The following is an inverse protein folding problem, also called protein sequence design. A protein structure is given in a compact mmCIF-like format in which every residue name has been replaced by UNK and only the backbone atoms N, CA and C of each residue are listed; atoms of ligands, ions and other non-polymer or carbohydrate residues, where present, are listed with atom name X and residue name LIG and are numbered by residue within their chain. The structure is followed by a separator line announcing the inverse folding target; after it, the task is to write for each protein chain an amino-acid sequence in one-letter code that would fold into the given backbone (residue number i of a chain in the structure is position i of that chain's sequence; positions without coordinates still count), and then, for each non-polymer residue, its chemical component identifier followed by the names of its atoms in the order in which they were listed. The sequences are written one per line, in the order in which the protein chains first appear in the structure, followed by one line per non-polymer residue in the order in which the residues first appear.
data_IF_211288358376
#
_entry.id   IF_211288358376
#
_cell.length_a   1.000
_cell.length_b   1.000
_cell.length_c   1.000
_cell.angle_alpha   90.00
_cell.angle_beta   90.00
_cell.angle_gamma   90.00
#
_symmetry.space_group_name_H-M   'P 1'
#
loop_
_entity.id
_entity.type
_entity.pdbx_description
1 polymer ?
#
# COMPACT_ATOMS: atom_id res chain seq x y z
N UNK A 1 4.58 -21.05 13.32
CA UNK A 1 4.23 -19.56 14.06
C UNK A 1 4.43 -18.71 12.33
N UNK A 2 2.69 -18.36 11.40
CA UNK A 2 3.02 -17.99 10.58
C UNK A 2 2.87 -16.20 11.23
N UNK A 3 4.18 -16.02 10.33
CA UNK A 3 4.19 -14.43 10.66
C UNK A 3 3.10 -13.65 9.62
N UNK A 4 1.91 -13.39 9.90
CA UNK A 4 0.91 -12.43 9.25
C UNK A 4 2.08 -11.22 8.81
N UNK A 5 2.14 -10.89 7.28
CA UNK A 5 2.59 -9.77 7.45
C UNK A 5 1.87 -8.30 7.54
N UNK A 6 2.25 -7.12 9.12
CA UNK A 6 1.90 -6.34 9.33
C UNK A 6 1.21 -5.71 7.94
N UNK A 7 -0.27 -5.50 8.40
CA UNK A 7 -1.36 -4.99 7.80
C UNK A 7 -0.93 -3.60 6.80
N UNK A 8 0.44 -3.50 6.30
CA UNK A 8 0.76 -2.03 5.42
C UNK A 8 -0.25 -1.41 4.65
N UNK A 9 -1.16 -2.11 3.88
CA UNK A 9 -2.18 -1.51 3.29
C UNK A 9 -3.23 -0.74 4.33
N UNK A 10 -3.69 -1.28 5.23
CA UNK A 10 -4.68 -0.71 6.13
C UNK A 10 -4.04 1.00 6.81
N UNK A 11 -2.54 0.72 6.85
CA UNK A 11 -1.94 1.73 7.50
C UNK A 11 -1.49 3.00 6.37
N UNK A 12 -1.58 2.41 5.31
CA UNK A 12 -0.74 3.27 4.22
C UNK A 12 -2.97 4.53 3.69
N UNK A 13 -3.81 3.36 3.84
CA UNK A 13 -4.78 3.53 3.76
C UNK A 13 -5.48 4.64 4.53
N UNK A 14 -5.26 4.21 5.76
CA UNK A 14 -5.16 5.41 6.91
C UNK A 14 -4.74 6.95 6.98
N UNK A 15 -3.43 6.67 7.20
CA UNK A 15 -2.76 7.86 6.70
C UNK A 15 -3.17 8.46 5.74
N UNK A 16 -3.17 7.88 4.45
CA UNK A 16 -3.68 8.52 3.19
C UNK A 16 -4.92 9.48 3.43
N UNK A 17 -6.27 8.71 3.97
CA UNK A 17 -6.61 9.77 4.13
C UNK A 17 -6.84 10.90 4.86
N UNK A 18 -5.91 10.62 6.21
CA UNK A 18 -5.73 11.63 7.16
C UNK A 18 -4.87 12.83 6.40
N UNK A 19 -4.18 12.18 5.80
CA UNK A 19 -3.56 13.45 4.99
C UNK A 19 -4.17 14.20 3.93
N UNK A 20 -5.41 13.61 3.38
CA UNK A 20 -6.52 14.11 2.48
C UNK A 20 -6.09 13.73 1.35
N UNK A 21 -5.33 12.38 0.80
CA UNK A 21 -4.19 12.65 -0.62
C UNK A 21 -5.58 11.11 -0.96
N UNK A 22 -5.58 11.52 -2.12
CA UNK A 22 -5.55 10.80 -3.24
C UNK A 22 -4.65 9.40 -3.39
N UNK A 23 -4.91 8.56 -3.97
CA UNK A 23 -4.09 7.48 -4.74
C UNK A 23 -3.09 7.80 -6.00
N UNK A 24 -3.67 9.09 -6.26
CA UNK A 24 -2.54 9.04 -7.24
C UNK A 24 -1.42 9.90 -6.61
N UNK A 25 -1.54 10.65 -5.45
CA UNK A 25 -1.11 12.08 -4.90
C UNK A 25 0.15 10.89 -4.23
N UNK A 26 -0.48 10.23 -3.32
CA UNK A 26 0.82 9.02 -2.56
C UNK A 26 1.34 8.49 -3.28
N UNK A 27 0.23 7.79 -4.90
CA UNK A 27 1.90 7.56 -5.73
C UNK A 27 3.03 8.39 -6.45
N UNK A 28 2.80 9.39 -6.79
CA UNK A 28 3.47 10.56 -7.06
C UNK A 28 4.40 10.87 -6.30
N UNK A 29 4.24 10.88 -4.73
CA UNK A 29 4.75 11.17 -3.38
C UNK A 29 5.66 10.11 -3.21
N UNK A 30 5.42 8.87 -3.32
CA UNK A 30 6.43 7.64 -2.90
C UNK A 30 6.84 6.98 -4.25
N UNK A 31 7.02 7.67 -5.05
CA UNK A 31 7.27 6.95 -6.58
C UNK A 31 6.96 5.75 -7.22
N UNK A 32 5.46 5.28 -6.33
CA UNK A 32 5.10 4.30 -6.61
C UNK A 32 4.36 4.10 -7.31
N UNK A 33 3.66 3.23 -8.42
CA UNK A 33 2.54 3.40 -8.77
C UNK A 33 1.28 2.91 -8.40
N UNK A 34 0.18 4.09 -8.67
CA UNK A 34 -1.27 3.78 -8.39
C UNK A 34 -1.40 2.49 -8.14
N UNK A 35 -1.74 1.77 -9.29
CA UNK A 35 -1.89 0.02 -9.05
C UNK A 35 -1.19 -0.19 -8.21
N UNK A 36 -0.08 -0.20 -7.64
CA UNK A 36 0.77 -0.69 -6.94
C UNK A 36 0.54 -0.42 -5.28
N UNK A 37 -0.35 0.57 -4.96
CA UNK A 37 -1.12 1.31 -3.99
C UNK A 37 -2.00 0.87 -3.97
N UNK A 38 -2.82 0.73 -4.75
CA UNK A 38 -4.26 0.02 -5.12
C UNK A 38 -4.21 -1.45 -4.45
N UNK A 39 -3.21 -2.59 -4.96
CA UNK A 39 -3.32 -3.42 -4.56
C UNK A 39 -2.70 -3.58 -2.99
N UNK A 40 -2.02 -2.75 -2.70
CA UNK A 40 -1.69 -3.18 -1.29
C UNK A 40 -2.51 -2.15 -0.33
N UNK A 41 -3.40 -1.79 -0.43
CA UNK A 41 -4.68 -1.23 0.24
C UNK A 41 -5.76 -2.47 0.29
N UNK A 42 -5.65 -2.60 -1.22
CA UNK A 42 -6.76 -3.89 -0.88
C UNK A 42 -6.46 -5.42 -0.49
N UNK A 43 -5.41 -5.56 -0.20
CA UNK A 43 -5.29 -7.22 -0.02
C UNK A 43 -5.30 -8.05 -0.62
N UNK A 44 -5.67 -7.83 -1.58
CA UNK A 44 -5.93 -8.62 -2.80
C UNK A 44 -5.04 -9.68 -3.48
N UNK A 45 -3.81 -9.52 -2.91
CA UNK A 45 -2.81 -10.12 -3.30
C UNK A 45 -2.11 -11.04 -2.66
N UNK A 46 -2.62 -12.69 -2.59
CA UNK A 46 -1.50 -13.61 -1.82
C UNK A 46 -0.37 -13.04 -1.83
N UNK A 47 0.08 -13.25 -0.78
CA UNK A 47 1.80 -12.62 -0.71
C UNK A 47 2.62 -13.53 -1.37
N UNK A 48 2.98 -12.87 -2.45
CA UNK A 48 4.26 -12.58 -3.31
C UNK A 48 4.25 -11.04 -3.57
N UNK A 49 4.74 -11.19 -2.43
CA UNK A 49 5.49 -9.22 -1.98
C UNK A 49 6.70 -9.69 -2.80
N UNK A 50 6.52 -9.29 -3.89
CA UNK A 50 8.35 -8.66 -4.85
C UNK A 50 8.61 -7.08 -4.33
N UNK A 51 9.49 -7.49 -2.91
CA UNK A 51 9.97 -6.15 -2.59
C UNK A 51 11.03 -5.63 -3.60
N UNK A 52 10.88 -4.77 -4.02
CA UNK A 52 11.87 -3.75 -4.90
C UNK A 52 12.57 -2.99 -4.62
N UNK A 53 14.09 -3.21 -4.02
CA UNK A 53 15.29 -2.10 -3.45
C UNK A 53 15.03 -0.78 -4.23
#
# INVERSE_FOLDING_TARGET
MEMKPPPIGSNIMTERKKHGMSLEDLAKKSGVSKSMLSQIEQEKTNPTVITVW
#
